data_IF_581514711146
#
_entry.id   IF_581514711146
#
_cell.length_a   1.000
_cell.length_b   1.000
_cell.length_c   1.000
_cell.angle_alpha   90.00
_cell.angle_beta   90.00
_cell.angle_gamma   90.00
#
_symmetry.space_group_name_H-M   'P 1'
#
loop_
_entity.id
_entity.type
_entity.pdbx_description
1 polymer ?
#
# COMPACT_ATOMS: atom_id res chain seq x y z
N UNK A 1 -5.73 2.72 11.85
CA UNK A 1 -5.97 3.91 10.81
C UNK A 1 -5.07 3.19 9.54
N UNK A 2 -5.82 3.51 7.85
CA UNK A 2 -4.93 3.72 7.32
C UNK A 2 -4.59 4.64 6.01
N UNK A 3 -3.34 4.09 5.25
CA UNK A 3 -2.86 5.60 5.18
C UNK A 3 -3.60 6.56 4.17
N UNK A 4 -4.68 5.81 3.20
CA UNK A 4 -5.31 6.80 2.93
C UNK A 4 -6.76 7.75 3.48
N UNK A 5 -6.59 7.21 4.93
CA UNK A 5 -7.30 8.22 5.73
C UNK A 5 -6.65 9.25 6.21
N UNK A 6 -4.89 8.79 6.53
CA UNK A 6 -4.19 9.97 6.74
C UNK A 6 -4.22 11.08 5.61
N UNK A 7 -4.37 10.82 4.32
CA UNK A 7 -4.24 11.55 2.75
C UNK A 7 -5.95 11.59 3.04
N UNK A 8 -6.63 11.82 4.19
CA UNK A 8 -7.56 12.29 3.94
C UNK A 8 -8.82 11.87 2.36
N UNK A 9 -8.31 11.06 1.90
CA UNK A 9 -9.39 10.25 0.59
C UNK A 9 -10.17 9.05 0.82
N UNK A 10 -11.39 8.89 0.18
CA UNK A 10 -11.91 7.76 0.25
C UNK A 10 -11.64 6.84 -0.66
N UNK A 11 -12.15 5.80 -0.49
CA UNK A 11 -11.66 4.11 -0.95
C UNK A 11 -12.20 4.45 -2.84
N UNK A 12 -13.31 5.35 -3.01
CA UNK A 12 -13.08 5.54 -4.34
C UNK A 12 -12.71 6.53 -5.42
N UNK A 13 -11.73 7.46 -4.58
CA UNK A 13 -10.64 8.10 -5.47
C UNK A 13 -9.56 7.84 -5.68
N UNK A 14 -9.02 6.65 -4.40
CA UNK A 14 -7.79 6.00 -4.53
C UNK A 14 -8.43 5.17 -5.74
N UNK A 15 -9.24 4.10 -5.75
CA UNK A 15 -9.08 3.33 -6.57
C UNK A 15 -9.31 3.49 -7.81
N UNK A 16 -10.16 4.58 -8.28
CA UNK A 16 -9.94 5.29 -9.71
C UNK A 16 -8.86 5.77 -9.89
N UNK A 17 -7.81 6.28 -8.97
CA UNK A 17 -6.84 7.09 -9.70
C UNK A 17 -5.56 5.97 -9.20
N UNK A 18 -5.60 4.66 -8.97
CA UNK A 18 -4.58 3.83 -8.96
C UNK A 18 -5.04 2.08 -10.07
N UNK A 19 -6.51 3.17 -10.94
CA UNK A 19 -6.96 2.17 -11.89
C UNK A 19 -7.62 1.11 -11.45
N UNK A 20 -7.72 0.70 -10.12
CA UNK A 20 -8.43 -0.64 -9.44
C UNK A 20 -9.92 -0.48 -9.23
N UNK A 21 -10.75 -1.97 -8.93
CA UNK A 21 -12.27 -1.63 -8.47
C UNK A 21 -11.50 -1.02 -7.01
N UNK A 22 -12.91 -0.45 -6.72
CA UNK A 22 -13.09 0.07 -4.87
C UNK A 22 -12.97 -1.42 -4.21
N UNK A 23 -13.37 -2.25 -4.42
CA UNK A 23 -13.84 -3.66 -4.04
C UNK A 23 -12.61 -4.15 -3.49
N UNK A 24 -11.37 -4.14 -4.83
CA UNK A 24 -10.02 -4.57 -4.50
C UNK A 24 -9.45 -3.94 -3.46
N UNK A 25 -9.49 -2.20 -4.12
CA UNK A 25 -8.83 -1.74 -3.00
C UNK A 25 -9.33 -1.70 -1.13
N UNK A 26 -10.56 -2.04 -1.30
CA UNK A 26 -11.18 -2.57 0.26
C UNK A 26 -10.95 -3.70 0.68
N UNK A 27 -10.53 -4.71 -0.08
CA UNK A 27 -9.59 -6.13 0.37
C UNK A 27 -8.19 -5.87 0.57
N UNK A 28 -7.68 -4.94 -0.31
CA UNK A 28 -6.16 -4.91 0.48
C UNK A 28 -5.90 -4.37 1.50
N UNK A 29 -6.92 -3.43 1.80
CA UNK A 29 -6.73 -2.58 2.81
C UNK A 29 -7.82 -3.48 4.02
N UNK A 30 -8.51 -3.98 4.20
CA UNK A 30 -8.90 -5.05 5.20
C UNK A 30 -7.95 -6.58 5.38
N UNK A 31 -6.94 -6.94 4.39
CA UNK A 31 -5.80 -7.97 4.73
C UNK A 31 -6.61 -8.98 3.84
N UNK A 32 -7.40 -8.89 3.40
CA UNK A 32 -8.14 -9.86 2.72
C UNK A 32 -8.28 -10.35 0.97
N UNK A 33 -6.96 -9.65 0.81
CA UNK A 33 -6.46 -9.72 -0.87
C UNK A 33 -5.26 -10.54 -0.93
N UNK A 34 -5.07 -10.80 -2.01
CA UNK A 34 -3.27 -11.16 -2.53
C UNK A 34 -3.14 -10.70 -3.77
N UNK A 35 -2.75 -8.90 -3.34
CA UNK A 35 -2.41 -8.35 -5.11
C UNK A 35 -1.56 -8.28 -5.93
N UNK A 36 -1.02 -8.07 -6.45
CA UNK A 36 0.34 -7.90 -7.64
C UNK A 36 0.95 -6.86 -7.07
N UNK A 37 2.44 -7.63 -6.35
CA UNK A 37 3.40 -5.98 -6.89
C UNK A 37 3.28 -4.44 -7.66
N UNK A 38 2.62 -5.26 -8.61
CA UNK A 38 1.97 -3.71 -9.87
C UNK A 38 1.15 -2.94 -9.13
N UNK A 39 -0.33 -3.71 -8.50
CA UNK A 39 -1.12 -3.44 -7.86
C UNK A 39 -1.08 -2.57 -6.58
N UNK A 40 0.02 -3.16 -5.59
CA UNK A 40 0.10 -2.09 -4.44
C UNK A 40 0.86 -1.14 -5.24
N UNK A 41 2.20 -0.99 -5.72
CA UNK A 41 2.60 0.07 -6.35
C UNK A 41 1.60 0.78 -6.81
N UNK A 42 0.88 1.11 -7.78
CA UNK A 42 0.20 1.92 -8.10
C UNK A 42 -1.39 2.39 -6.97
N UNK A 43 -1.53 1.80 -5.66
CA UNK A 43 -2.06 2.11 -4.48
C UNK A 43 -1.58 3.52 -3.97
N UNK A 44 -0.07 2.91 -3.73
CA UNK A 44 0.97 3.66 -2.94
C UNK A 44 1.25 4.56 -3.58
N UNK A 45 1.48 4.89 -4.78
CA UNK A 45 1.39 6.20 -5.76
C UNK A 45 0.03 7.16 -6.06
N UNK A 46 -0.92 6.75 -5.89
CA UNK A 46 -2.57 6.87 -5.22
C UNK A 46 -2.57 7.88 -4.54
N UNK A 47 -1.53 7.50 -3.84
CA UNK A 47 -1.41 7.92 -2.37
C UNK A 47 -0.43 9.35 -1.96
N UNK A 48 -0.06 8.98 -2.88
CA UNK A 48 1.99 10.16 -3.10
C UNK A 48 2.88 9.05 -1.90
N UNK A 49 2.71 7.65 -1.82
CA UNK A 49 3.61 6.86 -1.07
C UNK A 49 4.58 5.99 -1.63
N UNK A 50 5.86 6.39 -1.01
CA UNK A 50 6.95 4.90 -1.75
C UNK A 50 7.11 3.34 -0.40
N UNK A 51 7.24 2.79 -1.68
CA UNK A 51 7.73 1.43 -0.88
C UNK A 51 9.35 1.72 -0.64
N UNK A 52 9.93 1.42 0.43
CA UNK A 52 11.28 1.07 1.10
C UNK A 52 11.41 -0.34 1.27
N UNK A 53 12.43 -0.92 1.25
CA UNK A 53 13.06 -1.65 1.42
C UNK A 53 14.31 -1.49 2.12
N UNK A 54 14.68 -1.97 3.49
CA UNK A 54 15.68 -1.46 4.54
C UNK A 54 16.39 -3.31 4.78
N UNK A 55 17.67 -3.07 4.87
CA UNK A 55 18.38 -3.86 5.65
C UNK A 55 17.48 -4.51 7.04
N UNK A 56 17.44 -6.08 6.71
CA UNK A 56 17.24 -6.76 7.98
C UNK A 56 18.12 -6.35 9.18
N UNK A 57 18.29 -6.29 10.19
CA UNK A 57 19.30 -5.92 11.82
C UNK A 57 20.06 -7.23 11.52
N UNK A 58 21.41 -6.32 11.13
CA UNK A 58 22.39 -7.91 11.03
C UNK A 58 22.74 -7.87 12.51
N UNK A 59 22.27 -9.06 12.99
CA UNK A 59 22.55 -9.80 14.43
C UNK A 59 24.33 -9.77 14.18
N UNK A 60 24.79 -9.07 14.98
CA UNK A 60 25.83 -8.59 15.35
C UNK A 60 26.71 -9.37 15.06
N UNK A 61 27.84 -9.22 14.29
CA UNK A 61 29.05 -9.98 14.14
C UNK A 61 29.96 -9.78 15.35
N UNK A 62 29.68 -10.40 16.52
CA UNK A 62 30.58 -10.15 17.54
C UNK A 62 31.93 -10.91 16.89
N UNK A 63 32.90 -9.80 16.58
CA UNK A 63 34.16 -10.18 16.98
C UNK A 63 34.19 -9.63 18.44
#
# INVERSE_FOLDING_TARGET
MTARKECGATQQEVADSAGIQQAELSRIENGLGNPTVDTLLKVLAALDLRLVFEPAPSAGSGR
#
